data_IF_473955933145
#
_entry.id   IF_473955933145
#
_cell.length_a   1.000
_cell.length_b   1.000
_cell.length_c   1.000
_cell.angle_alpha   90.00
_cell.angle_beta   90.00
_cell.angle_gamma   90.00
#
_symmetry.space_group_name_H-M   'P 1'
#
loop_
_entity.id
_entity.type
_entity.pdbx_description
1 polymer ?
#
# COMPACT_ATOMS: atom_id res chain seq x y z
N UNK A 1 -21.06 11.22 -6.07
CA UNK A 1 -19.85 11.97 -5.02
C UNK A 1 -18.63 10.86 -5.20
N UNK A 2 -17.17 11.20 -5.45
CA UNK A 2 -16.64 9.80 -4.88
C UNK A 2 -16.35 9.04 -3.53
N UNK A 3 -15.99 8.03 -3.34
CA UNK A 3 -15.78 7.52 -2.11
C UNK A 3 -14.49 7.43 -1.95
N UNK A 4 -13.83 8.28 -0.64
CA UNK A 4 -12.51 8.15 -0.30
C UNK A 4 -12.38 7.19 1.03
N UNK A 5 -11.57 5.98 0.81
CA UNK A 5 -11.46 4.77 2.23
C UNK A 5 -10.14 4.88 2.29
N UNK A 6 -10.34 4.95 3.42
CA UNK A 6 -8.63 5.17 4.30
C UNK A 6 -8.22 3.76 3.95
N UNK A 7 -6.66 3.63 3.74
CA UNK A 7 -5.88 2.14 3.30
C UNK A 7 -4.02 2.56 3.33
N UNK A 8 -3.61 2.70 4.28
CA UNK A 8 -3.78 2.36 5.71
C UNK A 8 -4.49 3.56 5.80
N UNK A 9 -4.26 4.54 5.35
CA UNK A 9 -4.44 6.12 5.78
C UNK A 9 -5.49 7.01 4.65
N UNK A 10 -6.08 7.63 5.29
CA UNK A 10 -6.46 8.69 3.65
C UNK A 10 -5.45 9.13 2.58
N UNK A 11 -4.39 9.54 2.87
CA UNK A 11 -3.57 9.80 2.09
C UNK A 11 -2.77 9.07 1.20
N UNK A 12 -2.60 7.66 1.38
CA UNK A 12 -2.60 6.57 0.77
C UNK A 12 -3.49 5.92 -0.20
N UNK A 13 -4.69 6.28 -0.34
CA UNK A 13 -6.09 5.63 -0.46
C UNK A 13 -5.62 5.56 -1.49
N UNK A 14 -5.41 5.64 -2.51
CA UNK A 14 -5.42 5.24 -4.10
C UNK A 14 -4.38 3.66 -4.47
N UNK A 15 -3.19 3.54 -3.67
CA UNK A 15 -1.97 3.26 -3.87
C UNK A 15 -2.54 1.38 -3.57
N UNK A 16 -2.81 0.73 -2.43
CA UNK A 16 -3.26 -0.82 -2.54
C UNK A 16 -4.49 -0.84 -3.01
N UNK A 17 -5.80 -0.27 -2.95
CA UNK A 17 -7.01 -0.63 -4.01
C UNK A 17 -6.99 -0.52 -5.95
N UNK A 18 -5.91 0.98 -5.92
CA UNK A 18 -5.71 0.82 -7.32
C UNK A 18 -4.80 -0.84 -8.08
N UNK A 19 -3.79 -0.80 -7.06
CA UNK A 19 -2.86 -1.99 -7.64
C UNK A 19 -3.62 -3.57 -7.23
N UNK A 20 -4.43 -3.70 -6.58
CA UNK A 20 -5.36 -4.62 -6.33
C UNK A 20 -6.29 -4.87 -7.27
N UNK A 21 -7.21 -3.85 -7.38
CA UNK A 21 -8.02 -3.80 -8.88
C UNK A 21 -7.66 -4.51 -9.97
N UNK A 22 -6.31 -3.56 -10.15
CA UNK A 22 -5.58 -3.62 -11.62
C UNK A 22 -5.19 -5.10 -11.62
N UNK A 23 -4.57 -5.73 -10.69
CA UNK A 23 -4.10 -7.23 -10.70
C UNK A 23 -4.91 -7.89 -11.00
N UNK A 24 -6.71 -7.78 -10.00
CA UNK A 24 -7.45 -8.32 -10.42
C UNK A 24 -8.82 -8.56 -11.91
N UNK A 25 -8.43 -7.54 -12.02
CA UNK A 25 -9.48 -6.92 -13.37
C UNK A 25 -8.71 -7.93 -14.55
N UNK A 26 -6.88 -7.53 -14.35
CA UNK A 26 -6.57 -8.16 -15.49
C UNK A 26 -6.57 -9.88 -15.64
N UNK A 27 -6.34 -10.07 -14.67
CA UNK A 27 -6.22 -11.79 -14.10
C UNK A 27 -7.39 -12.24 -14.30
N UNK A 28 -8.97 -11.37 -14.26
CA UNK A 28 -10.08 -11.72 -13.90
C UNK A 28 -10.19 -12.89 -12.62
N UNK A 29 -9.59 -12.26 -11.94
CA UNK A 29 -9.74 -12.91 -10.57
C UNK A 29 -11.31 -13.09 -9.77
N UNK A 30 -11.65 -14.02 -9.09
CA UNK A 30 -12.93 -14.02 -8.26
C UNK A 30 -13.13 -13.43 -7.26
N UNK A 31 -14.19 -13.02 -6.87
CA UNK A 31 -14.24 -11.64 -5.78
C UNK A 31 -13.91 -12.22 -4.61
N UNK A 32 -14.03 -13.79 -4.45
CA UNK A 32 -13.14 -14.95 -2.85
C UNK A 32 -11.65 -14.45 -2.97
N UNK A 33 -11.17 -14.58 -3.98
CA UNK A 33 -9.87 -14.17 -3.73
C UNK A 33 -8.76 -13.11 -3.58
N UNK A 34 -9.84 -12.17 -4.20
CA UNK A 34 -9.50 -10.44 -3.76
C UNK A 34 -10.07 -10.11 -2.60
N UNK A 35 -10.74 -10.75 -1.88
CA UNK A 35 -11.27 -10.63 -0.44
C UNK A 35 -9.99 -11.07 0.22
N UNK A 36 -9.79 -12.56 -0.13
CA UNK A 36 -8.07 -12.66 0.55
C UNK A 36 -7.13 -12.02 0.65
N UNK A 37 -6.49 -11.34 -0.42
CA UNK A 37 -5.84 -10.27 -0.29
C UNK A 37 -6.02 -9.10 0.06
N UNK A 38 -7.36 -8.64 0.19
CA UNK A 38 -7.69 -7.53 1.50
C UNK A 38 -7.28 -8.03 2.84
N UNK A 39 -7.87 -9.39 2.48
CA UNK A 39 -6.90 -9.91 4.51
C UNK A 39 -5.80 -9.84 4.74
N UNK A 40 -4.80 -10.28 3.87
CA UNK A 40 -3.88 -10.50 3.81
C UNK A 40 -2.92 -8.56 3.99
N UNK A 41 -3.50 -7.94 3.18
CA UNK A 41 -3.11 -6.88 3.15
C UNK A 41 -3.58 -6.15 4.51
N UNK A 42 -4.36 -6.47 5.41
CA UNK A 42 -4.91 -5.74 6.30
C UNK A 42 -4.37 -6.51 7.72
N UNK A 43 -3.82 -7.22 7.74
CA UNK A 43 -2.41 -8.29 8.47
C UNK A 43 -1.43 -7.08 8.33
N UNK A 44 -0.59 -7.17 7.40
CA UNK A 44 0.52 -6.37 7.04
C UNK A 44 0.21 -4.80 7.51
N UNK A 45 -0.75 -4.27 7.51
CA UNK A 45 -1.22 -2.76 7.59
C UNK A 45 -1.37 -2.76 9.32
N UNK A 46 -1.99 -3.78 9.76
CA UNK A 46 -1.85 -3.82 11.32
C UNK A 46 -0.46 -4.11 12.07
N UNK A 47 0.17 -5.16 11.55
CA UNK A 47 1.70 -4.99 11.69
C UNK A 47 2.56 -3.60 11.88
N UNK A 48 2.21 -3.20 10.50
CA UNK A 48 3.37 -1.74 10.52
C UNK A 48 2.49 -1.15 11.40
N UNK A 49 1.07 -0.85 11.49
CA UNK A 49 0.71 0.35 12.85
C UNK A 49 1.43 0.03 13.91
N UNK A 50 1.38 -0.93 14.49
CA UNK A 50 1.70 -1.89 15.75
C UNK A 50 3.33 -1.38 15.48
N UNK A 51 3.85 -1.53 15.30
CA UNK A 51 5.19 -1.45 15.12
C UNK A 51 5.95 -0.45 14.54
N UNK A 52 5.51 0.40 14.11
CA UNK A 52 6.03 1.38 13.44
C UNK A 52 5.40 3.01 13.48
N UNK A 53 5.03 3.76 12.23
CA UNK A 53 4.11 4.47 12.08
C UNK A 53 3.92 4.77 10.92
N UNK A 54 2.16 4.89 10.82
CA UNK A 54 1.61 5.44 9.11
C UNK A 54 0.94 6.32 9.09
N UNK A 55 1.36 7.66 10.15
CA UNK A 55 0.85 8.52 9.93
C UNK A 55 2.11 9.54 8.85
N UNK A 56 1.35 10.05 8.23
CA UNK A 56 2.20 11.17 7.00
C UNK A 56 2.70 12.48 7.67
N UNK A 57 2.12 12.77 8.86
CA UNK A 57 2.84 13.83 9.79
C UNK A 57 3.76 13.57 11.03
N UNK A 58 4.12 12.62 11.40
CA UNK A 58 4.92 11.79 12.27
C UNK A 58 6.03 11.17 11.31
N UNK A 59 5.72 10.34 10.34
CA UNK A 59 7.04 9.30 9.99
C UNK A 59 7.08 10.12 8.34
N UNK A 60 6.75 11.10 7.89
CA UNK A 60 6.64 11.45 6.47
C UNK A 60 5.50 10.66 5.42
N UNK A 61 5.64 11.07 4.66
CA UNK A 61 4.75 10.67 3.56
C UNK A 61 4.74 9.21 2.87
N UNK A 62 6.10 8.89 3.07
CA UNK A 62 6.79 7.24 3.02
C UNK A 62 6.23 6.65 3.87
N UNK A 63 6.04 6.81 5.34
CA UNK A 63 5.14 5.87 6.05
C UNK A 63 3.59 5.76 5.79
N UNK A 64 2.92 6.55 5.08
CA UNK A 64 1.97 6.20 4.79
C UNK A 64 1.97 5.31 3.18
N UNK A 65 2.57 6.42 2.08
CA UNK A 65 2.62 5.23 1.01
C UNK A 65 3.24 3.96 1.13
N UNK A 66 4.25 3.97 1.90
CA UNK A 66 5.47 2.99 1.83
C UNK A 66 4.45 1.75 2.46
N UNK A 67 4.19 1.67 3.47
CA UNK A 67 2.87 1.05 4.06
C UNK A 67 1.73 0.43 3.13
N UNK A 68 1.21 1.72 2.78
CA UNK A 68 -0.17 0.90 1.68
C UNK A 68 0.80 0.03 0.16
N UNK A 69 1.90 0.34 -0.25
CA UNK A 69 3.03 0.00 -1.53
C UNK A 69 3.09 -1.80 -0.58
N UNK A 70 3.45 -1.79 0.30
CA UNK A 70 3.48 -3.29 1.20
C UNK A 70 2.43 -4.08 1.29
N UNK A 71 1.30 -3.24 2.14
CA UNK A 71 0.15 -4.08 2.01
C UNK A 71 -0.82 -4.36 0.46
N UNK A 72 -0.06 -3.43 -0.56
CA UNK A 72 -0.68 -3.81 -1.88
C UNK A 72 0.50 -4.92 -2.60
N UNK A 73 1.54 -5.01 -2.22
CA UNK A 73 2.76 -5.85 -2.58
C UNK A 73 2.03 -7.21 -1.77
N UNK A 74 1.93 -7.63 -0.98
CA UNK A 74 1.29 -8.62 0.19
C UNK A 74 0.50 -9.36 -0.39
N UNK A 75 -0.70 -8.67 -0.55
CA UNK A 75 -2.06 -8.96 -1.23
C UNK A 75 -2.19 -9.72 -2.67
N UNK A 76 -1.26 -8.78 -3.77
CA UNK A 76 -1.27 -9.20 -4.65
C UNK A 76 -0.80 -10.71 -5.14
N UNK A 77 0.39 -10.79 -4.16
CA UNK A 77 1.14 -12.24 -3.83
C UNK A 77 -0.16 -13.08 -3.34
N UNK A 78 -0.46 -13.13 -2.31
CA UNK A 78 -1.43 -13.72 -1.66
C UNK A 78 -2.53 -14.30 -2.83
N UNK A 79 -2.80 -13.21 -3.62
CA UNK A 79 -4.11 -13.10 -5.02
C UNK A 79 -3.25 -14.04 -6.14
N UNK A 80 -2.37 -14.43 -6.31
CA UNK A 80 -1.57 -15.16 -7.17
C UNK A 80 -1.34 -16.33 -6.51
N UNK A 81 -1.55 -16.93 -5.60
CA UNK A 81 -1.15 -18.11 -4.53
C UNK A 81 -0.11 -18.40 -4.54
N UNK A 82 0.62 -17.16 -3.87
CA UNK A 82 1.44 -17.50 -3.17
C UNK A 82 1.52 -17.70 -1.67
N UNK A 83 3.44 -18.48 -1.39
CA UNK A 83 2.99 -18.82 -0.04
C UNK A 83 3.61 -17.61 0.92
N UNK A 84 2.96 -17.21 2.48
CA UNK A 84 3.52 -16.31 3.11
C UNK A 84 4.84 -15.98 3.22
N UNK A 85 5.96 -17.16 2.83
CA UNK A 85 7.17 -16.25 2.95
C UNK A 85 7.26 -15.85 1.77
N UNK A 86 6.78 -15.69 0.65
CA UNK A 86 6.88 -14.96 -0.86
C UNK A 86 6.11 -13.54 -0.37
N UNK A 87 4.97 -13.70 0.29
CA UNK A 87 4.51 -12.51 0.54
C UNK A 87 5.63 -11.76 1.61
N UNK A 88 5.87 -12.15 2.43
CA UNK A 88 7.01 -11.52 3.63
C UNK A 88 8.35 -10.94 2.58
N UNK A 89 8.31 -11.52 1.31
CA UNK A 89 9.72 -11.24 0.47
C UNK A 89 9.12 -10.14 -0.11
N UNK A 90 7.86 -10.01 -0.41
CA UNK A 90 7.48 -8.88 -1.89
C UNK A 90 7.60 -7.97 -0.55
N UNK A 91 7.11 -7.78 0.46
CA UNK A 91 6.77 -6.71 1.37
C UNK A 91 8.49 -5.93 1.90
N UNK A 92 9.40 -6.88 1.82
CA UNK A 92 10.46 -5.87 1.95
C UNK A 92 11.02 -5.45 0.84
N UNK A 93 11.18 -6.36 -0.16
CA UNK A 93 11.40 -5.82 -1.50
C UNK A 93 10.63 -4.43 -1.79
N UNK A 94 9.25 -4.20 -1.79
CA UNK A 94 8.37 -3.03 -1.76
C UNK A 94 8.78 -1.48 -1.00
N UNK A 95 9.67 -2.11 0.15
CA UNK A 95 9.51 -1.35 1.51
C UNK A 95 11.16 -0.53 1.47
N UNK A 96 12.28 -1.69 0.79
CA UNK A 96 13.28 -1.39 0.62
C UNK A 96 13.20 -0.17 0.00
N UNK A 97 12.37 -0.25 -1.79
CA UNK A 97 12.36 0.40 -3.04
C UNK A 97 11.73 2.31 -2.69
N UNK A 98 11.19 2.06 -1.04
CA UNK A 98 10.37 3.09 -0.76
C UNK A 98 11.19 4.04 -0.16
N UNK A 99 11.80 3.42 0.70
CA UNK A 99 12.75 3.74 1.38
C UNK A 99 14.31 5.11 0.77
N UNK A 100 13.91 6.34 1.71
CA UNK A 100 14.99 7.12 1.33
C UNK A 100 14.34 7.98 0.18
N UNK A 101 13.32 8.23 -0.62
CA UNK A 101 12.55 8.61 -1.76
C UNK A 101 12.41 10.17 -0.72
N UNK A 102 12.89 10.77 -1.26
CA UNK A 102 12.50 12.12 -1.42
C UNK A 102 11.30 13.12 -1.68
N UNK A 103 10.69 13.49 0.04
CA UNK A 103 9.53 14.61 0.09
C UNK A 103 9.56 15.49 -0.64
N UNK A 104 9.17 16.56 -1.55
CA UNK A 104 9.03 17.37 -2.60
C UNK A 104 8.18 18.72 -1.91
N UNK A 105 8.15 19.06 -0.77
CA UNK A 105 7.22 20.36 -0.19
C UNK A 105 7.22 21.62 -1.32
N UNK A 106 6.17 21.83 -1.78
CA UNK A 106 6.02 23.13 -2.11
C UNK A 106 5.13 24.14 -1.66
N UNK A 107 5.59 25.47 -1.49
CA UNK A 107 5.11 26.24 -0.11
C UNK A 107 4.46 25.51 1.02
N UNK A 108 5.52 24.56 1.61
CA UNK A 108 4.93 24.21 2.81
C UNK A 108 3.83 22.64 2.79
N UNK A 109 3.58 22.74 1.59
CA UNK A 109 2.66 21.32 1.17
C UNK A 109 3.16 20.13 0.02
N UNK A 110 2.94 18.73 0.79
CA UNK A 110 3.81 17.66 0.40
C UNK A 110 2.78 17.67 -1.26
N UNK A 111 3.34 18.07 -2.23
CA UNK A 111 2.99 17.78 -3.76
C UNK A 111 3.70 16.66 -4.55
N UNK A 112 4.20 17.03 -5.92
CA UNK A 112 4.76 15.80 -6.47
C UNK A 112 4.77 14.53 -6.38
N UNK A 113 6.47 14.47 -5.55
CA UNK A 113 6.24 13.13 -5.51
C UNK A 113 5.30 12.22 -4.91
N UNK A 114 4.79 12.98 -3.80
CA UNK A 114 3.45 11.90 -3.27
C UNK A 114 2.30 11.97 -3.55
N UNK A 115 1.40 12.61 -4.86
CA UNK A 115 0.72 12.96 -5.66
C UNK A 115 0.95 11.72 -6.78
N UNK A 116 2.00 11.65 -7.18
CA UNK A 116 2.52 10.54 -8.18
C UNK A 116 2.65 9.27 -7.49
N UNK A 117 2.75 8.94 -6.45
CA UNK A 117 2.79 7.13 -5.75
C UNK A 117 1.56 7.22 -5.67
N UNK A 118 0.14 8.04 -4.80
CA UNK A 118 -0.89 7.81 -4.44
C UNK A 118 -1.70 7.38 -5.93
N UNK A 119 -1.77 8.25 -7.06
CA UNK A 119 -2.31 8.00 -8.15
C UNK A 119 -1.65 7.20 -8.91
#
# INVERSE_FOLDING_TARGET
MFRIVACPTAGSCGVMPGAVKAVADHYQLDKSTVVKGFLAASGIGNVVANRACVAGAVGGCQAEIGTAACMAAGAIVEMMGGTPRQVGHAIALCMKNLLGLACDPVAGVDEGACGKRNG
#
